data_IF_624833032343
#
_entry.id   IF_624833032343
#
_cell.length_a   1.000
_cell.length_b   1.000
_cell.length_c   1.000
_cell.angle_alpha   90.00
_cell.angle_beta   90.00
_cell.angle_gamma   90.00
#
_symmetry.space_group_name_H-M   'P 1'
#
loop_
_entity.id
_entity.type
_entity.pdbx_description
1 polymer ?
#
# COMPACT_ATOMS: atom_id res chain seq x y z
N UNK A 1 -3.03 0.83 19.13
CA UNK A 1 -2.37 -1.00 18.61
C UNK A 1 -2.11 -1.60 17.76
N UNK A 2 -1.02 -1.93 17.22
CA UNK A 2 -1.02 -2.20 15.66
C UNK A 2 -1.56 -3.74 15.87
N UNK A 3 -3.01 -4.00 14.92
CA UNK A 3 -3.57 -5.39 14.72
C UNK A 3 -2.02 -6.28 14.49
N UNK A 4 -2.16 -7.61 14.84
CA UNK A 4 -1.51 -8.41 14.91
C UNK A 4 -1.17 -8.92 13.43
N UNK A 5 -2.37 -8.85 12.38
CA UNK A 5 -1.94 -9.32 11.18
C UNK A 5 -1.44 -8.67 10.36
N UNK A 6 -1.37 -7.04 10.65
CA UNK A 6 -0.03 -5.84 10.04
C UNK A 6 0.82 -6.50 10.67
N UNK A 7 1.22 -6.77 11.77
CA UNK A 7 3.03 -7.06 12.21
C UNK A 7 3.00 -8.25 11.65
N UNK A 8 2.57 -9.67 11.34
CA UNK A 8 2.87 -10.45 10.55
C UNK A 8 3.18 -10.07 9.27
N UNK A 9 2.27 -9.07 8.33
CA UNK A 9 2.90 -9.01 6.89
C UNK A 9 3.88 -8.02 6.81
N UNK A 10 4.23 -7.09 8.22
CA UNK A 10 5.23 -6.67 8.07
C UNK A 10 6.95 -7.41 8.11
N UNK A 11 6.57 -8.82 8.86
CA UNK A 11 7.87 -9.65 9.01
C UNK A 11 8.21 -10.07 7.92
N UNK A 12 6.91 -10.58 7.35
CA UNK A 12 7.35 -11.45 5.92
C UNK A 12 8.03 -10.36 5.23
N UNK A 13 6.82 -9.50 4.86
CA UNK A 13 7.86 -8.18 4.07
C UNK A 13 9.28 -8.01 4.22
N UNK A 14 9.83 -8.37 5.22
CA UNK A 14 11.12 -7.76 6.01
C UNK A 14 11.92 -9.21 5.47
N UNK A 15 11.62 -10.11 5.19
CA UNK A 15 12.12 -11.69 5.13
C UNK A 15 12.27 -11.64 3.36
N UNK A 16 11.42 -10.90 2.79
CA UNK A 16 11.26 -10.88 1.64
C UNK A 16 10.05 -12.20 0.89
N UNK A 17 9.30 -12.31 1.49
CA UNK A 17 7.67 -12.92 1.58
C UNK A 17 6.82 -12.03 0.84
N UNK A 18 6.96 -11.42 -0.08
CA UNK A 18 6.08 -10.67 -0.54
C UNK A 18 4.82 -11.03 -0.97
N UNK A 19 4.67 -12.16 -1.58
CA UNK A 19 3.43 -13.07 -1.93
C UNK A 19 2.32 -13.00 -0.88
N UNK A 20 2.88 -13.39 0.68
CA UNK A 20 2.41 -13.45 1.51
C UNK A 20 1.95 -12.67 2.27
N UNK A 21 2.79 -11.28 2.35
CA UNK A 21 2.82 -10.37 3.32
C UNK A 21 1.32 -9.19 2.20
N UNK A 22 1.71 -9.68 1.22
CA UNK A 22 0.55 -8.27 0.25
C UNK A 22 -0.76 -9.07 0.52
N UNK A 23 -0.83 -10.81 0.82
CA UNK A 23 -2.20 -11.23 0.98
C UNK A 23 -2.61 -11.00 2.11
N UNK A 24 -1.83 -11.07 3.15
CA UNK A 24 -2.36 -10.70 4.58
C UNK A 24 -2.86 -8.82 4.52
N UNK A 25 -2.38 -8.23 3.99
CA UNK A 25 -2.25 -6.41 4.13
C UNK A 25 -3.57 -6.56 2.88
N UNK A 26 -3.96 -7.11 2.47
CA UNK A 26 -5.22 -7.16 1.25
C UNK A 26 -6.34 -7.50 2.35
N UNK A 27 -6.23 -8.87 2.99
CA UNK A 27 -7.27 -8.99 3.70
C UNK A 27 -7.12 -8.34 4.82
N UNK A 28 -6.25 -7.84 5.35
CA UNK A 28 -6.31 -6.48 6.46
C UNK A 28 -7.81 -6.16 5.73
N UNK A 29 -7.26 -5.14 4.90
CA UNK A 29 -8.51 -3.94 4.21
C UNK A 29 -9.49 -4.80 3.86
N UNK A 30 -9.48 -5.52 3.38
CA UNK A 30 -11.21 -6.33 2.95
C UNK A 30 -11.70 -6.46 4.38
N UNK A 31 -11.58 -6.93 5.41
CA UNK A 31 -12.00 -7.21 6.35
C UNK A 31 -11.92 -5.98 7.86
N UNK A 32 -11.54 -4.82 7.43
CA UNK A 32 -11.50 -4.17 8.17
C UNK A 32 -12.09 -2.49 7.57
N UNK A 33 -13.24 -2.44 7.16
CA UNK A 33 -13.56 -1.45 5.81
C UNK A 33 -13.26 0.07 6.50
N UNK A 34 -13.46 0.19 8.43
CA UNK A 34 -13.43 1.64 8.84
C UNK A 34 -12.26 1.68 9.69
N UNK A 35 -11.18 0.77 9.90
CA UNK A 35 -9.86 0.98 10.52
C UNK A 35 -9.03 2.06 9.99
N UNK A 36 -8.51 2.99 10.81
CA UNK A 36 -7.33 4.00 10.12
C UNK A 36 -6.36 3.44 9.64
N UNK A 37 -5.41 2.06 9.99
CA UNK A 37 -4.81 1.19 8.93
C UNK A 37 -4.80 1.15 7.84
N UNK A 38 -6.23 0.83 7.22
CA UNK A 38 -6.66 0.40 5.35
C UNK A 38 -6.11 0.61 5.23
N UNK A 39 -5.67 2.40 5.45
CA UNK A 39 -4.92 3.12 4.30
C UNK A 39 -3.49 2.27 4.06
N UNK A 40 -2.70 2.06 5.00
CA UNK A 40 -1.10 1.81 5.24
C UNK A 40 -1.68 0.36 4.64
N UNK A 41 -2.54 -0.52 4.90
CA UNK A 41 -2.61 -1.86 4.42
C UNK A 41 -2.78 -2.01 2.76
N UNK A 42 -3.68 -1.14 2.18
CA UNK A 42 -3.95 -1.34 0.26
C UNK A 42 -2.60 -0.66 -0.19
N UNK A 43 -1.55 0.14 1.02
CA UNK A 43 -0.45 0.99 0.20
C UNK A 43 0.34 0.36 0.10
N UNK A 44 0.44 -1.01 1.36
CA UNK A 44 1.23 -1.80 1.11
C UNK A 44 1.42 -3.02 0.58
N UNK A 45 0.13 -3.04 0.07
CA UNK A 45 0.00 -4.33 -1.43
C UNK A 45 0.64 -4.09 -2.66
N UNK A 46 0.89 -2.80 -2.87
CA UNK A 46 1.19 -2.15 -4.10
C UNK A 46 2.98 -2.01 -4.04
N UNK A 47 3.69 -1.82 -2.27
CA UNK A 47 4.53 -1.85 -2.25
C UNK A 47 5.41 -2.93 -2.08
N UNK A 48 4.40 -4.18 -2.17
CA UNK A 48 5.16 -5.43 -1.72
C UNK A 48 4.80 -5.67 -3.27
N UNK A 49 4.50 -5.63 -4.35
CA UNK A 49 4.88 -5.78 -5.84
C UNK A 49 5.90 -4.93 -6.18
N UNK A 50 6.35 -3.80 -5.58
CA UNK A 50 7.42 -2.93 -6.22
C UNK A 50 8.53 -3.48 -5.40
N UNK A 51 8.47 -4.27 -4.57
CA UNK A 51 9.86 -4.72 -3.63
C UNK A 51 10.04 -6.38 -4.42
N UNK A 52 8.83 -7.05 -4.95
CA UNK A 52 9.26 -7.97 -5.58
C UNK A 52 9.10 -7.80 -7.25
N UNK A 53 9.75 -6.56 -7.61
CA UNK A 53 10.22 -6.31 -8.68
C UNK A 53 9.00 -6.35 -10.07
N UNK A 54 7.68 -6.62 -9.67
CA UNK A 54 6.55 -6.91 -10.06
C UNK A 54 5.73 -5.49 -10.17
N UNK A 55 6.39 -4.65 -11.44
CA UNK A 55 6.43 -3.05 -11.41
C UNK A 55 5.16 -2.43 -12.17
N UNK A 56 4.48 -3.61 -12.83
CA UNK A 56 3.36 -3.07 -13.90
C UNK A 56 2.34 -3.14 -12.52
N UNK A 57 2.32 -4.26 -11.96
CA UNK A 57 1.40 -4.38 -10.73
C UNK A 57 1.34 -3.73 -9.84
N UNK A 58 2.40 -3.46 -9.53
CA UNK A 58 2.80 -1.95 -8.41
C UNK A 58 1.95 -0.47 -8.54
N UNK A 59 2.66 -0.42 -9.60
CA UNK A 59 2.19 1.10 -10.57
C UNK A 59 0.22 0.98 -10.61
N UNK A 60 0.10 0.17 -10.70
CA UNK A 60 -1.89 -0.48 -10.75
C UNK A 60 -2.23 -0.06 -9.26
N UNK A 61 -1.45 -1.15 -8.57
CA UNK A 61 -2.08 -0.66 -6.95
C UNK A 61 -1.32 0.21 -6.65
N UNK A 62 -0.75 1.21 -6.99
CA UNK A 62 -0.52 2.43 -6.25
C UNK A 62 -1.68 3.31 -6.85
N UNK A 63 -1.92 3.56 -8.42
CA UNK A 63 -2.84 3.99 -9.09
C UNK A 63 -4.60 3.88 -7.83
N UNK A 64 -4.65 2.09 -7.45
CA UNK A 64 -5.92 1.96 -7.44
C UNK A 64 -5.77 2.70 -5.74
N UNK A 65 -4.74 2.78 -4.71
CA UNK A 65 -4.76 3.31 -3.55
C UNK A 65 -5.15 5.16 -3.49
N UNK A 66 -4.49 5.68 -4.93
CA UNK A 66 -4.65 6.85 -4.80
C UNK A 66 -6.10 6.84 -5.08
N UNK A 67 -7.08 6.49 -5.85
CA UNK A 67 -8.35 6.63 -6.39
C UNK A 67 -9.18 6.66 -4.93
N UNK A 68 -8.98 5.41 -4.20
CA UNK A 68 -9.53 4.99 -2.92
C UNK A 68 -9.47 6.01 -1.95
N UNK A 69 -8.29 6.69 -1.52
CA UNK A 69 -8.10 7.54 -1.01
C UNK A 69 -9.11 8.84 -1.42
N UNK A 70 -8.88 9.21 -3.06
CA UNK A 70 -9.95 10.28 -3.15
C UNK A 70 -11.24 10.39 -2.91
N UNK A 71 -11.99 9.25 -2.71
CA UNK A 71 -12.86 8.43 -2.16
C UNK A 71 -14.02 8.91 -1.16
N UNK A 72 -12.56 9.04 -0.32
CA UNK A 72 -13.14 8.88 1.10
C UNK A 72 -13.25 10.20 1.41
N UNK A 73 -14.29 10.18 2.90
CA UNK A 73 -15.35 11.20 3.07
C UNK A 73 -15.22 11.21 4.64
N UNK A 74 -14.94 12.37 5.27
CA UNK A 74 -15.53 12.41 6.82
C UNK A 74 -14.42 11.96 7.83
N UNK A 75 -12.74 11.94 6.92
CA UNK A 75 -11.70 11.69 7.69
C UNK A 75 -11.20 12.29 9.08
N UNK A 76 -10.55 11.20 10.12
CA UNK A 76 -10.43 11.67 11.20
C UNK A 76 -8.62 12.46 10.64
N UNK A 77 -8.15 13.04 11.34
CA UNK A 77 -6.46 13.25 11.31
C UNK A 77 -5.37 12.00 11.39
N UNK A 78 -6.09 11.06 12.04
CA UNK A 78 -5.21 10.12 12.15
C UNK A 78 -5.33 9.46 10.47
N UNK A 79 -6.27 9.55 9.55
CA UNK A 79 -6.78 8.93 8.73
C UNK A 79 -6.31 9.82 7.39
N UNK A 80 -6.51 11.04 7.56
CA UNK A 80 -5.99 12.33 6.76
C UNK A 80 -4.27 12.60 7.02
N UNK A 81 -3.72 11.69 8.47
CA UNK A 81 -2.26 11.47 8.32
C UNK A 81 -1.28 10.44 7.20
N UNK A 82 -2.48 9.27 7.51
CA UNK A 82 -1.80 8.42 6.37
C UNK A 82 -2.01 8.68 5.10
N UNK A 83 -2.95 8.92 4.82
CA UNK A 83 -3.28 9.39 3.65
C UNK A 83 -2.18 10.28 2.90
N UNK A 84 -1.95 11.45 3.46
CA UNK A 84 -0.79 12.26 3.15
C UNK A 84 0.64 11.75 3.24
N UNK A 85 0.52 10.78 3.82
CA UNK A 85 2.20 10.10 3.82
C UNK A 85 2.70 9.17 2.67
N UNK A 86 1.35 8.59 2.40
CA UNK A 86 1.40 7.23 1.56
C UNK A 86 1.12 7.61 0.04
N UNK A 87 0.26 8.79 0.08
CA UNK A 87 0.07 9.52 -1.38
C UNK A 87 1.52 10.21 -1.43
N UNK A 88 2.11 10.92 -0.84
CA UNK A 88 3.36 10.96 -1.33
C UNK A 88 4.44 10.35 -1.52
N UNK A 89 4.31 9.15 -1.34
CA UNK A 89 5.33 7.79 -1.51
C UNK A 89 4.89 7.09 -2.48
N UNK A 90 3.34 7.08 -2.70
CA UNK A 90 2.85 6.74 -3.73
C UNK A 90 3.16 7.09 -5.18
N UNK A 91 3.12 8.55 -5.40
CA UNK A 91 3.61 9.36 -6.44
C UNK A 91 5.11 9.20 -6.58
N UNK A 92 6.01 8.89 -5.91
CA UNK A 92 7.13 8.59 -5.45
C UNK A 92 7.89 7.19 -6.70
N UNK A 93 6.77 6.38 -6.18
CA UNK A 93 7.01 4.90 -6.61
C UNK A 93 7.14 4.72 -8.06
N UNK A 94 5.55 5.16 -8.44
CA UNK A 94 4.74 5.71 -9.52
C UNK A 94 6.07 6.26 -10.65
N UNK A 95 6.51 7.40 -9.95
CA UNK A 95 7.45 7.87 -10.93
C UNK A 95 9.10 7.30 -11.35
N UNK A 96 9.37 6.45 -10.06
CA UNK A 96 10.23 6.00 -10.54
C UNK A 96 10.29 4.33 -11.20
N UNK A 97 9.12 3.73 -11.19
CA UNK A 97 8.79 2.59 -11.69
C UNK A 97 8.93 3.48 -13.50
N UNK A 98 8.00 4.29 -13.78
CA UNK A 98 8.22 5.14 -15.17
C UNK A 98 9.12 5.77 -15.77
N UNK A 99 10.04 6.17 -14.93
CA UNK A 99 11.91 6.47 -15.26
C UNK A 99 12.40 5.16 -15.52
N UNK A 100 11.67 4.29 -14.59
CA UNK A 100 12.87 2.70 -15.16
C UNK A 100 12.38 2.32 -16.97
N UNK A 101 11.11 2.71 -17.09
CA UNK A 101 10.65 1.75 -17.81
C UNK A 101 10.89 3.04 -19.23
N UNK A 102 11.46 3.99 -19.35
CA UNK A 102 11.72 4.38 -20.20
C UNK A 102 13.13 4.54 -20.93
N UNK A 103 14.18 3.21 -19.87
CA UNK A 103 14.90 2.52 -20.31
C UNK A 103 14.92 1.26 -21.18
N UNK A 104 13.90 1.03 -21.01
CA UNK A 104 13.98 -0.19 -22.39
C UNK A 104 13.30 0.24 -23.82
#
# INVERSE_FOLDING_TARGET
MIPNELIQANELQKIGDYKLSRSLYQKFFDYNPQHPLRFKALFEVADNFFHAGCYQDAKNGYKLFLTYCAEQKNLSEEETGWINAYTKLSHSRIKTIEKNNNYI
#
